data_IF_347412183325
#
_entry.id   IF_347412183325
#
_cell.length_a   1.000
_cell.length_b   1.000
_cell.length_c   1.000
_cell.angle_alpha   90.00
_cell.angle_beta   90.00
_cell.angle_gamma   90.00
#
_symmetry.space_group_name_H-M   'P 1'
#
loop_
_entity.id
_entity.type
_entity.pdbx_description
1 polymer ?
#
# COMPACT_ATOMS: atom_id res chain seq x y z
N UNK A 1 11.66 33.76 25.66
CA UNK A 1 9.60 34.58 25.30
C UNK A 1 9.58 34.42 23.96
N UNK A 2 10.15 35.68 23.39
CA UNK A 2 9.89 35.45 22.12
C UNK A 2 9.68 34.95 20.97
N UNK A 3 10.61 33.47 21.19
CA UNK A 3 10.92 32.51 20.16
C UNK A 3 9.65 31.82 20.31
N UNK A 4 9.36 31.22 21.44
CA UNK A 4 8.18 30.49 21.64
C UNK A 4 6.57 31.17 21.64
N UNK A 5 6.39 32.12 21.48
CA UNK A 5 5.45 33.09 20.79
C UNK A 5 5.12 32.95 19.59
N UNK A 6 6.16 32.55 19.13
CA UNK A 6 6.64 33.04 17.43
C UNK A 6 6.31 31.71 16.61
N UNK A 7 6.82 30.38 17.67
CA UNK A 7 6.73 29.03 17.29
C UNK A 7 5.16 28.86 17.43
N UNK A 8 4.31 29.12 18.37
CA UNK A 8 3.09 28.87 18.34
C UNK A 8 2.16 29.83 17.42
N UNK A 9 2.16 31.07 17.12
CA UNK A 9 1.84 31.66 15.79
C UNK A 9 1.77 30.51 14.80
N UNK A 10 2.98 30.28 14.55
CA UNK A 10 3.52 29.57 13.38
C UNK A 10 2.83 27.94 13.44
N UNK A 11 2.81 26.97 14.31
CA UNK A 11 2.13 25.58 14.82
C UNK A 11 0.26 26.04 14.68
N UNK A 12 -0.16 27.08 15.21
CA UNK A 12 -1.71 27.49 14.74
C UNK A 12 -1.98 28.01 13.42
N UNK A 13 -1.08 28.06 12.62
CA UNK A 13 -1.69 28.41 11.72
C UNK A 13 -0.95 27.03 10.20
N UNK A 14 -0.27 26.48 10.80
CA UNK A 14 -0.44 25.56 9.96
C UNK A 14 -1.20 24.05 10.68
N UNK A 15 -1.72 24.03 11.73
CA UNK A 15 -3.29 23.60 12.15
C UNK A 15 -4.41 23.75 11.54
N UNK A 16 -4.32 24.77 11.17
CA UNK A 16 -5.52 25.34 10.21
C UNK A 16 -5.43 25.08 8.54
N UNK A 17 -4.49 24.68 8.17
CA UNK A 17 -4.25 24.48 6.73
C UNK A 17 -4.14 23.02 6.32
N UNK A 18 -3.40 22.25 7.18
CA UNK A 18 -3.90 20.57 7.83
C UNK A 18 -5.20 20.37 7.84
N UNK A 19 -5.94 21.46 8.58
CA UNK A 19 -7.58 20.74 8.92
C UNK A 19 -8.41 21.42 7.60
N UNK A 20 -7.75 22.12 6.91
CA UNK A 20 -8.21 22.45 5.22
C UNK A 20 -8.07 21.88 4.48
N UNK A 21 -6.73 20.86 4.42
CA UNK A 21 -6.42 20.24 3.50
C UNK A 21 -7.33 18.80 4.05
N UNK A 22 -7.46 18.54 5.54
CA UNK A 22 -7.83 17.00 5.48
C UNK A 22 -9.13 16.75 5.17
N UNK A 23 -10.11 17.86 5.37
CA UNK A 23 -11.47 17.95 4.29
C UNK A 23 -11.52 17.66 3.31
N UNK A 24 -10.41 18.12 2.43
CA UNK A 24 -10.78 18.15 1.05
C UNK A 24 -10.01 17.03 0.05
N UNK A 25 -9.17 16.05 1.53
CA UNK A 25 -8.76 14.69 0.76
C UNK A 25 -9.82 13.98 1.03
N UNK A 26 -10.66 14.32 2.59
CA UNK A 26 -11.40 12.60 3.28
C UNK A 26 -12.39 12.53 2.60
N UNK A 27 -13.31 13.42 1.48
CA UNK A 27 -14.32 13.07 0.87
C UNK A 27 -13.65 12.22 -0.44
N UNK A 28 -12.36 12.48 -0.61
CA UNK A 28 -11.61 12.02 -1.63
C UNK A 28 -11.77 10.55 -1.50
N UNK A 29 -10.90 10.21 -0.38
CA UNK A 29 -10.26 8.87 0.24
C UNK A 29 -11.77 7.94 1.22
N UNK A 30 -12.95 8.99 1.01
CA UNK A 30 -14.40 7.82 1.39
C UNK A 30 -15.09 7.64 0.10
N UNK A 31 -14.59 8.58 -0.98
CA UNK A 31 -15.45 8.27 -2.56
C UNK A 31 -15.04 6.86 -3.27
N UNK A 32 -12.98 7.30 -2.83
CA UNK A 32 -12.17 5.82 -3.32
C UNK A 32 -12.49 4.41 -2.70
N UNK A 33 -12.89 4.37 -1.34
CA UNK A 33 -12.98 3.15 -0.75
C UNK A 33 -14.04 2.14 -1.66
N UNK A 34 -15.15 2.71 -1.89
CA UNK A 34 -16.13 1.71 -2.93
C UNK A 34 -15.49 1.07 -3.91
N UNK A 35 -14.54 1.07 -4.88
CA UNK A 35 -13.78 1.08 -5.52
C UNK A 35 -12.81 -0.64 -5.23
N UNK A 36 -12.67 -0.66 -4.26
CA UNK A 36 -11.35 -1.45 -3.51
C UNK A 36 -12.42 -2.94 -3.09
N UNK A 37 -13.75 -2.61 -2.82
CA UNK A 37 -14.73 -3.60 -1.97
C UNK A 37 -15.08 -4.90 -2.98
N UNK A 38 -15.39 -4.39 -4.42
CA UNK A 38 -15.47 -5.21 -4.92
C UNK A 38 -14.08 -6.39 -5.04
N UNK A 39 -13.42 -5.90 -5.43
CA UNK A 39 -11.90 -6.61 -5.44
C UNK A 39 -11.77 -7.55 -4.04
N UNK A 40 -12.00 -7.12 -3.24
CA UNK A 40 -11.63 -8.05 -1.78
C UNK A 40 -12.94 -8.57 -1.69
N UNK A 41 -14.14 -8.61 -2.34
CA UNK A 41 -14.77 -9.29 -2.01
C UNK A 41 -14.39 -11.02 -3.11
N UNK A 42 -14.11 -10.56 -3.89
CA UNK A 42 -13.74 -11.26 -5.28
C UNK A 42 -12.80 -12.44 -5.02
N UNK A 43 -11.69 -11.39 -4.67
CA UNK A 43 -9.97 -11.96 -4.76
C UNK A 43 -9.94 -12.27 -2.87
N UNK A 44 -10.59 -11.82 -1.91
CA UNK A 44 -10.16 -11.93 -0.66
C UNK A 44 -9.72 -10.68 0.03
N UNK A 45 -9.16 -11.19 1.25
CA UNK A 45 -7.82 -10.31 1.54
C UNK A 45 -6.78 -11.76 2.33
N UNK A 46 -6.02 -12.58 1.84
CA UNK A 46 -5.16 -13.17 2.22
C UNK A 46 -3.84 -13.15 2.57
N UNK A 47 -3.99 -12.46 3.95
CA UNK A 47 -2.86 -11.78 4.55
C UNK A 47 -1.50 -13.12 5.28
N UNK A 48 -2.11 -14.31 5.02
CA UNK A 48 -1.75 -15.59 5.79
C UNK A 48 -0.92 -16.29 4.69
N UNK A 49 -1.44 -16.04 3.22
CA UNK A 49 -0.60 -17.09 2.14
C UNK A 49 1.22 -16.99 2.51
N UNK A 50 1.90 -18.16 2.08
CA UNK A 50 3.06 -18.31 2.62
C UNK A 50 3.33 -18.79 1.28
N UNK A 51 4.43 -17.71 0.96
CA UNK A 51 4.88 -17.20 -0.79
C UNK A 51 6.65 -16.96 -0.41
N UNK A 52 7.08 -17.47 -1.74
CA UNK A 52 8.94 -17.09 -1.67
C UNK A 52 9.22 -15.64 -1.75
N UNK A 53 8.53 -15.38 -2.85
CA UNK A 53 8.55 -13.93 -3.01
C UNK A 53 7.69 -12.85 -2.66
N UNK A 54 8.18 -12.35 -0.92
CA UNK A 54 7.38 -11.15 -0.92
C UNK A 54 8.18 -10.27 -0.46
N UNK A 55 7.09 -8.77 -1.07
CA UNK A 55 7.17 -7.69 -1.17
C UNK A 55 6.69 -6.30 -0.08
N UNK A 56 7.37 -5.81 0.67
CA UNK A 56 6.36 -5.06 1.51
C UNK A 56 6.80 -3.42 0.86
N UNK A 57 5.57 -2.94 0.67
CA UNK A 57 5.37 -1.79 -0.01
C UNK A 57 4.74 -0.92 0.98
N UNK A 58 5.67 0.26 1.47
CA UNK A 58 5.52 0.63 2.84
C UNK A 58 5.23 1.92 2.74
N UNK A 59 3.75 2.63 2.63
CA UNK A 59 3.34 3.96 2.68
C UNK A 59 3.67 4.68 3.77
N UNK A 60 4.30 5.88 2.88
CA UNK A 60 4.79 6.97 3.86
C UNK A 60 4.31 8.45 3.40
N UNK A 61 4.47 9.70 4.52
CA UNK A 61 4.61 10.91 3.87
C UNK A 61 6.04 11.30 3.40
N UNK A 62 6.14 12.09 2.44
CA UNK A 62 7.18 12.99 2.28
C UNK A 62 7.50 14.25 3.15
N UNK A 63 6.66 14.81 4.08
CA UNK A 63 6.37 15.76 5.30
C UNK A 63 6.73 15.14 6.69
N UNK A 64 7.10 15.39 7.52
CA UNK A 64 6.86 15.37 8.72
C UNK A 64 5.61 16.24 9.29
N UNK A 65 6.26 16.27 10.88
CA UNK A 65 4.87 16.64 11.75
C UNK A 65 3.62 15.77 11.64
N UNK A 66 3.70 14.70 11.17
CA UNK A 66 2.66 13.41 11.28
C UNK A 66 2.46 12.92 12.72
N UNK A 67 2.99 12.87 13.78
CA UNK A 67 3.31 12.65 14.80
C UNK A 67 3.85 11.31 14.77
N UNK A 68 3.19 9.61 15.01
CA UNK A 68 3.70 8.53 14.78
C UNK A 68 3.50 7.78 13.67
N UNK A 69 2.52 8.19 12.85
CA UNK A 69 1.31 7.38 11.49
C UNK A 69 3.23 7.33 10.59
N UNK A 70 3.90 7.53 10.49
CA UNK A 70 5.17 6.89 9.54
C UNK A 70 6.04 6.25 10.20
N UNK A 71 6.18 6.31 11.57
CA UNK A 71 6.75 5.37 12.20
C UNK A 71 6.60 4.26 12.46
N UNK A 72 4.55 4.45 12.63
CA UNK A 72 3.88 2.85 13.11
C UNK A 72 4.29 2.11 11.82
N UNK A 73 3.89 2.97 10.39
CA UNK A 73 3.52 2.16 9.00
C UNK A 73 5.32 1.37 9.23
N UNK A 74 6.37 2.03 9.48
CA UNK A 74 7.76 1.24 9.41
C UNK A 74 8.03 0.08 10.05
N UNK A 75 7.23 0.62 11.29
CA UNK A 75 7.07 -0.71 12.61
C UNK A 75 6.63 -1.71 11.79
N UNK A 76 5.54 -1.88 11.56
CA UNK A 76 4.38 -2.75 10.49
C UNK A 76 5.39 -3.71 9.73
N UNK A 77 6.02 -2.74 8.43
CA UNK A 77 7.07 -3.28 8.00
C UNK A 77 7.50 -3.89 8.23
N UNK A 78 8.66 -3.48 9.01
CA UNK A 78 9.56 -4.18 9.40
C UNK A 78 9.36 -5.92 10.68
N UNK A 79 7.97 -5.52 10.76
CA UNK A 79 7.60 -6.94 11.70
C UNK A 79 6.75 -7.76 10.47
N UNK A 80 6.22 -7.33 9.56
CA UNK A 80 5.88 -8.25 8.48
C UNK A 80 7.07 -8.77 7.32
N UNK A 81 8.29 -7.88 7.40
CA UNK A 81 9.84 -8.58 7.00
C UNK A 81 9.55 -9.30 7.54
N UNK A 82 10.40 -9.65 9.15
CA UNK A 82 10.63 -10.60 10.17
C UNK A 82 9.90 -12.08 10.28
N UNK A 83 8.63 -11.82 9.28
CA UNK A 83 7.30 -12.84 9.78
C UNK A 83 7.30 -13.63 8.23
N UNK A 84 7.97 -12.89 6.92
CA UNK A 84 8.36 -13.67 5.99
C UNK A 84 9.36 -13.83 5.63
N UNK A 85 10.46 -13.23 6.10
CA UNK A 85 12.09 -13.87 5.78
C UNK A 85 12.23 -14.83 6.48
N UNK A 86 12.58 -16.00 5.62
CA UNK A 86 13.36 -17.04 6.16
C UNK A 86 14.38 -17.44 5.06
N UNK A 87 15.35 -18.71 5.34
CA UNK A 87 16.31 -19.61 4.92
C UNK A 87 15.52 -19.98 3.16
N UNK A 88 14.33 -20.15 2.99
CA UNK A 88 13.75 -20.29 1.25
C UNK A 88 12.62 -19.21 0.91
N UNK A 89 12.96 -18.26 1.45
CA UNK A 89 11.83 -16.92 1.66
C UNK A 89 12.38 -15.34 1.51
N UNK A 90 12.76 -14.56 0.13
CA UNK A 90 12.98 -13.52 -0.22
C UNK A 90 11.61 -12.60 0.20
N UNK A 91 12.49 -11.53 0.94
CA UNK A 91 11.86 -10.56 1.31
C UNK A 91 12.04 -8.83 1.16
N UNK A 92 11.42 -8.17 0.36
CA UNK A 92 11.82 -7.07 -0.39
C UNK A 92 11.17 -5.94 0.24
N UNK A 93 11.89 -4.56 -0.05
CA UNK A 93 10.68 -3.28 0.44
C UNK A 93 10.63 -2.77 -0.92
N UNK A 94 9.49 -2.21 -1.08
CA UNK A 94 9.21 -1.10 -1.70
C UNK A 94 8.59 -0.08 -0.90
N UNK A 95 9.55 1.24 -0.82
CA UNK A 95 9.24 2.65 -0.52
C UNK A 95 8.82 3.57 -0.87
N UNK A 96 7.36 3.96 -0.45
CA UNK A 96 6.56 5.06 -1.04
C UNK A 96 6.87 6.20 0.32
N UNK A 97 7.55 7.30 -0.02
CA UNK A 97 7.71 8.44 0.39
C UNK A 97 8.94 8.70 1.13
N UNK A 98 9.39 9.74 1.38
CA UNK A 98 10.45 10.41 2.12
C UNK A 98 10.55 9.67 3.28
N UNK A 99 9.52 10.07 4.12
CA UNK A 99 9.86 9.37 5.68
C UNK A 99 10.40 8.04 5.95
N UNK A 100 10.19 7.04 4.96
CA UNK A 100 10.16 5.38 5.18
C UNK A 100 11.72 5.29 4.74
N UNK A 101 11.89 5.86 3.74
CA UNK A 101 13.13 5.91 2.89
C UNK A 101 14.37 6.65 3.93
N UNK A 102 13.94 7.61 4.93
CA UNK A 102 14.88 7.84 5.94
C UNK A 102 15.19 7.02 7.22
N UNK A 103 13.71 6.26 7.51
CA UNK A 103 13.84 5.33 8.64
C UNK A 103 14.83 3.87 8.03
N UNK A 104 14.03 3.25 7.03
CA UNK A 104 14.47 1.90 6.60
C UNK A 104 15.97 1.91 5.51
N UNK A 105 16.47 2.90 5.06
CA UNK A 105 17.57 3.06 4.74
C UNK A 105 19.00 2.96 5.27
N UNK A 106 18.58 3.04 6.53
CA UNK A 106 19.88 2.79 7.44
C UNK A 106 20.12 1.08 7.80
N UNK A 107 19.23 0.63 7.74
CA UNK A 107 19.05 -0.69 8.59
C UNK A 107 18.88 -2.13 7.01
N UNK A 108 18.07 -1.54 6.65
CA UNK A 108 17.70 -2.33 5.22
C UNK A 108 18.38 -2.16 4.06
N UNK A 109 19.28 -1.85 3.55
CA UNK A 109 19.57 -0.83 2.69
C UNK A 109 19.54 -2.11 1.36
N UNK A 110 20.34 -3.62 1.87
CA UNK A 110 20.63 -3.83 0.91
C UNK A 110 19.03 -4.62 0.09
N UNK A 111 17.93 -4.51 0.96
CA UNK A 111 16.60 -5.81 0.83
C UNK A 111 15.40 -4.80 -0.17
N UNK A 112 15.86 -3.03 -0.36
CA UNK A 112 14.94 -2.05 -1.01
C UNK A 112 15.08 -2.28 -1.95
N UNK A 113 14.49 -2.34 -3.60
CA UNK A 113 14.26 -2.47 -4.49
C UNK A 113 14.03 -1.41 -5.17
N UNK A 114 12.71 -0.79 -4.83
CA UNK A 114 12.23 0.44 -5.08
C UNK A 114 12.23 1.54 -4.36
N UNK A 115 12.29 3.25 -4.59
CA UNK A 115 11.92 4.13 -3.50
C UNK A 115 11.38 4.75 -4.60
N UNK A 116 10.32 5.63 -4.47
CA UNK A 116 9.60 6.72 -5.25
C UNK A 116 9.41 7.59 -4.14
N UNK A 117 9.15 8.67 -4.32
CA UNK A 117 9.25 9.93 -3.27
C UNK A 117 8.91 11.39 -4.27
N UNK A 118 8.51 12.34 -2.98
CA UNK A 118 7.77 13.30 -3.87
C UNK A 118 6.27 13.39 -4.33
N UNK A 119 5.87 12.11 -3.54
CA UNK A 119 4.18 11.67 -4.11
C UNK A 119 3.01 12.95 -3.89
N UNK A 120 3.35 13.60 -3.04
CA UNK A 120 2.33 14.63 -2.53
C UNK A 120 2.87 16.33 -3.07
N UNK A 121 3.80 16.30 -3.91
CA UNK A 121 3.45 17.58 -4.88
C UNK A 121 2.39 18.17 -5.48
N UNK A 122 1.51 16.90 -6.24
CA UNK A 122 0.21 17.11 -7.16
C UNK A 122 -0.78 16.67 -5.89
N UNK A 123 -2.18 17.31 -6.13
CA UNK A 123 -3.23 16.17 -5.75
C UNK A 123 -2.97 14.86 -6.53
N UNK A 124 -3.17 13.67 -5.65
CA UNK A 124 -3.03 12.42 -6.30
C UNK A 124 -4.64 12.33 -7.26
N UNK A 125 -4.26 11.72 -8.43
CA UNK A 125 -4.96 11.80 -9.02
C UNK A 125 -4.52 9.76 -9.65
N UNK A 126 -5.65 9.17 -10.04
CA UNK A 126 -5.53 7.77 -10.34
C UNK A 126 -4.52 7.27 -11.01
N UNK A 127 -4.53 8.07 -12.30
CA UNK A 127 -3.23 8.25 -13.70
C UNK A 127 -2.22 8.06 -13.12
N UNK A 128 -1.75 9.07 -11.60
CA UNK A 128 -0.35 8.65 -10.95
C UNK A 128 -0.21 7.99 -10.38
N UNK A 129 -1.58 7.50 -9.51
CA UNK A 129 -1.33 5.73 -9.06
C UNK A 129 -0.94 4.61 -10.11
N UNK A 130 -1.61 4.39 -10.98
CA UNK A 130 -1.55 3.78 -12.30
C UNK A 130 0.18 3.68 -12.93
N UNK A 131 0.45 5.33 -12.99
CA UNK A 131 2.08 5.12 -13.71
C UNK A 131 2.56 4.16 -12.14
N UNK A 132 2.79 4.78 -10.71
CA UNK A 132 3.48 4.09 -9.79
C UNK A 132 3.19 2.60 -9.93
N UNK A 133 2.03 1.77 -9.92
CA UNK A 133 2.07 0.46 -9.83
C UNK A 133 2.52 -0.17 -10.93
N UNK A 134 2.43 0.60 -12.46
CA UNK A 134 3.22 0.32 -13.19
C UNK A 134 4.56 -0.32 -13.19
N UNK A 135 5.63 1.15 -12.78
CA UNK A 135 6.65 1.02 -12.09
C UNK A 135 7.00 0.21 -11.38
N UNK A 136 6.33 -0.27 -10.43
CA UNK A 136 6.51 -0.70 -8.78
C UNK A 136 6.43 -2.51 -10.13
N UNK A 137 5.93 -2.90 -10.64
CA UNK A 137 5.04 -4.08 -11.26
C UNK A 137 5.98 -4.61 -12.03
N UNK A 138 6.79 -3.43 -12.82
CA UNK A 138 7.49 -3.92 -14.34
C UNK A 138 9.12 -4.13 -13.40
N UNK A 139 9.87 -3.42 -12.44
CA UNK A 139 10.71 -3.47 -11.77
C UNK A 139 10.82 -4.72 -10.51
N UNK A 140 10.06 -5.45 -10.30
CA UNK A 140 9.77 -5.70 -8.75
C UNK A 140 9.15 -7.07 -8.96
N UNK A 141 10.12 -8.41 -8.59
CA UNK A 141 9.08 -9.36 -8.90
C UNK A 141 8.70 -9.86 -7.64
N UNK A 142 7.25 -10.36 -7.60
CA UNK A 142 6.71 -10.22 -6.52
C UNK A 142 5.47 -11.88 -6.41
N UNK A 143 5.49 -12.88 -5.72
CA UNK A 143 4.29 -13.64 -5.25
C UNK A 143 3.44 -12.99 -4.53
N UNK A 144 3.90 -12.20 -3.23
CA UNK A 144 2.42 -11.61 -2.57
C UNK A 144 3.22 -9.74 -2.34
N UNK A 145 2.56 -8.78 -2.78
CA UNK A 145 2.41 -7.35 -2.24
C UNK A 145 1.84 -7.04 -0.96
N UNK A 146 2.44 -6.74 0.18
CA UNK A 146 1.96 -7.08 1.23
C UNK A 146 2.12 -4.93 1.28
N UNK A 147 0.74 -4.27 1.13
CA UNK A 147 0.55 -3.04 1.43
C UNK A 147 0.43 -2.73 2.43
N UNK A 148 1.61 -1.87 3.46
CA UNK A 148 1.47 -1.18 4.65
C UNK A 148 0.88 0.37 4.76
N UNK A 149 -0.36 0.72 5.06
CA UNK A 149 -0.86 2.13 4.82
C UNK A 149 -1.59 2.28 6.35
N UNK A 150 -2.63 3.65 6.38
CA UNK A 150 -2.74 3.94 7.56
C UNK A 150 -3.73 4.20 7.22
N UNK A 151 -5.23 3.75 7.25
CA UNK A 151 -5.95 3.72 7.07
C UNK A 151 -7.01 4.72 7.97
N UNK A 152 -7.38 5.78 7.08
CA UNK A 152 -8.27 7.07 7.86
C UNK A 152 -9.74 6.47 8.77
N UNK A 153 -10.02 6.66 9.89
CA UNK A 153 -11.08 6.15 10.44
C UNK A 153 -11.65 7.49 10.93
N UNK A 154 -11.13 8.35 11.66
CA UNK A 154 -11.84 9.13 12.24
C UNK A 154 -10.16 10.33 12.72
N UNK A 155 -10.94 11.35 12.51
CA UNK A 155 -9.65 12.87 12.20
C UNK A 155 -8.65 12.79 13.47
N UNK A 156 -9.03 12.05 14.46
CA UNK A 156 -8.51 11.67 15.65
C UNK A 156 -7.34 10.37 15.79
N UNK A 157 -7.98 9.19 14.99
CA UNK A 157 -7.93 8.08 14.96
C UNK A 157 -7.44 7.39 13.38
N UNK A 158 -6.47 7.05 13.47
CA UNK A 158 -5.60 5.80 12.25
C UNK A 158 -5.64 4.54 12.68
N UNK A 159 -5.94 3.99 11.68
CA UNK A 159 -5.81 2.10 11.96
C UNK A 159 -4.37 1.82 10.92
N UNK A 160 -3.36 1.50 11.08
CA UNK A 160 -2.28 0.75 10.77
C UNK A 160 -2.92 0.00 9.69
N UNK A 161 -2.97 -0.52 8.37
CA UNK A 161 -3.76 -1.72 8.28
C UNK A 161 -2.77 -2.28 7.14
N UNK A 162 -2.76 -3.67 6.30
CA UNK A 162 -1.99 -4.31 5.92
C UNK A 162 -3.02 -4.89 4.62
N UNK A 163 -2.37 -4.64 3.24
CA UNK A 163 -3.45 -5.44 2.48
C UNK A 163 -2.31 -5.94 1.77
N UNK A 164 -3.40 -7.23 0.67
CA UNK A 164 -2.49 -8.51 0.24
C UNK A 164 -2.86 -8.55 -1.29
N UNK A 165 -2.01 -7.99 -2.05
CA UNK A 165 -2.20 -8.13 -3.40
C UNK A 165 -1.47 -9.75 -3.82
N UNK A 166 -1.78 -10.79 -4.67
CA UNK A 166 -1.48 -11.93 -5.04
C UNK A 166 -1.26 -11.85 -6.60
N UNK A 167 0.29 -12.62 -6.77
CA UNK A 167 0.69 -12.33 -8.26
C UNK A 167 -0.02 -13.55 -9.02
N UNK A 168 -0.39 -13.11 -10.37
CA UNK A 168 -1.33 -14.10 -10.86
C UNK A 168 -1.69 -15.67 -10.68
N UNK A 169 -0.25 -15.67 -11.05
CA UNK A 169 0.26 -17.25 -10.57
C UNK A 169 -0.28 -18.04 -9.33
N UNK A 170 0.12 -16.74 -8.18
CA UNK A 170 -0.76 -17.73 -6.68
C UNK A 170 -1.61 -17.15 -6.83
N UNK A 171 -2.38 -16.35 -7.59
CA UNK A 171 -4.43 -16.11 -7.40
C UNK A 171 -4.58 -17.81 -8.18
N UNK A 172 -4.14 -17.96 -9.10
CA UNK A 172 -4.62 -19.19 -10.23
C UNK A 172 -4.54 -20.62 -9.12
N UNK A 173 -3.29 -20.65 -8.68
CA UNK A 173 -2.99 -22.42 -7.17
C UNK A 173 -4.00 -21.77 -6.22
N UNK A 174 -3.87 -20.96 -5.94
CA UNK A 174 -4.79 -20.36 -4.37
C UNK A 174 -6.28 -21.05 -5.07
N UNK A 175 -6.70 -20.56 -6.05
CA UNK A 175 -8.33 -21.16 -6.75
C UNK A 175 -8.35 -22.29 -6.96
N UNK A 176 -7.70 -22.66 -7.43
CA UNK A 176 -7.09 -24.54 -7.59
C UNK A 176 -7.26 -25.27 -6.27
N UNK A 177 -6.76 -24.41 -5.50
CA UNK A 177 -6.22 -25.54 -3.99
C UNK A 177 -8.12 -25.81 -3.37
N UNK A 178 -9.21 -24.73 -3.49
CA UNK A 178 -10.03 -24.67 -2.88
C UNK A 178 -10.20 -23.65 -1.93
N UNK A 179 -11.12 -22.53 -2.01
CA UNK A 179 -10.87 -21.17 -0.69
C UNK A 179 -12.18 -20.37 -0.80
N UNK A 180 -11.65 -19.25 -0.54
CA UNK A 180 -12.52 -18.08 -0.82
C UNK A 180 -12.32 -17.79 -2.26
N UNK A 181 -10.39 -18.01 -3.09
CA UNK A 181 -11.08 -17.86 -4.82
C UNK A 181 -11.55 -19.08 -5.08
N UNK A 182 -12.09 -20.31 -5.04
CA UNK A 182 -12.23 -21.50 -5.26
C UNK A 182 -13.60 -21.04 -6.12
N UNK A 183 -14.42 -19.62 -5.20
CA UNK A 183 -15.98 -18.98 -5.76
C UNK A 183 -15.94 -18.66 -7.46
N UNK A 184 -14.36 -18.07 -7.70
CA UNK A 184 -14.02 -17.73 -9.18
C UNK A 184 -14.25 -18.66 -10.33
N UNK A 185 -14.33 -19.72 -9.51
CA UNK A 185 -15.09 -20.96 -10.91
C UNK A 185 -16.55 -20.97 -11.14
N UNK A 186 -17.28 -19.75 -10.34
CA UNK A 186 -18.54 -19.52 -10.45
C UNK A 186 -19.37 -18.60 -11.65
N UNK A 187 -18.21 -17.55 -11.61
CA UNK A 187 -18.07 -16.37 -12.59
C UNK A 187 -17.77 -17.18 -14.08
N UNK A 188 -18.87 -17.07 -15.17
CA UNK A 188 -18.84 -16.89 -16.54
C UNK A 188 -17.81 -15.54 -16.96
N UNK A 189 -17.00 -15.95 -17.19
CA UNK A 189 -15.71 -14.99 -18.06
C UNK A 189 -16.21 -14.75 -19.70
N UNK A 190 -17.07 -13.38 -19.43
CA UNK A 190 -17.09 -13.07 -20.35
C UNK A 190 -15.75 -12.35 -21.97
N UNK A 191 -15.69 -12.94 -22.98
CA UNK A 191 -14.66 -12.27 -23.63
C UNK A 191 -13.60 -13.50 -24.56
N UNK A 192 -12.79 -12.73 -25.46
CA UNK A 192 -11.95 -13.50 -25.99
C UNK A 192 -10.85 -14.03 -25.21
N UNK A 193 -10.37 -13.61 -24.44
CA UNK A 193 -9.20 -13.63 -23.23
C UNK A 193 -9.31 -14.95 -22.29
N UNK A 194 -8.61 -15.51 -22.39
CA UNK A 194 -8.01 -16.73 -20.83
C UNK A 194 -8.06 -16.34 -19.57
N UNK A 195 -8.61 -17.23 -19.02
CA UNK A 195 -8.85 -17.05 -17.62
C UNK A 195 -7.31 -16.14 -16.84
N UNK A 196 -6.03 -16.71 -17.30
CA UNK A 196 -5.26 -16.40 -16.96
C UNK A 196 -4.84 -14.81 -16.69
N UNK A 197 -5.18 -14.14 -18.21
CA UNK A 197 -5.05 -13.14 -18.56
C UNK A 197 -6.03 -12.13 -17.87
N UNK A 198 -7.65 -12.62 -17.52
CA UNK A 198 -8.40 -11.62 -16.96
C UNK A 198 -7.97 -11.82 -15.39
N UNK A 199 -7.50 -12.28 -14.96
CA UNK A 199 -6.73 -12.50 -13.40
C UNK A 199 -5.28 -11.95 -13.14
N UNK A 200 -4.57 -11.72 -14.00
CA UNK A 200 -3.16 -10.71 -14.53
C UNK A 200 -3.84 -9.18 -14.61
N UNK A 201 -4.96 -9.00 -15.45
CA UNK A 201 -5.44 -7.82 -15.61
C UNK A 201 -6.25 -7.28 -14.02
N UNK A 202 -6.52 -8.13 -14.09
CA UNK A 202 -7.57 -8.15 -12.75
C UNK A 202 -6.49 -7.54 -11.09
N UNK A 203 -5.64 -8.92 -10.84
CA UNK A 203 -4.61 -8.06 -10.32
C UNK A 203 -3.91 -7.35 -10.47
N UNK A 204 -3.75 -6.41 -11.77
CA UNK A 204 -3.12 -5.31 -11.58
C UNK A 204 -3.57 -3.55 -11.84
N UNK A 205 -5.06 -4.31 -11.96
CA UNK A 205 -6.07 -3.11 -11.54
C UNK A 205 -6.26 -3.13 -10.28
N UNK A 206 -6.05 -4.08 -9.39
CA UNK A 206 -6.58 -4.49 -8.02
C UNK A 206 -5.43 -3.73 -6.99
N UNK A 207 -3.97 -3.30 -7.80
CA UNK A 207 -2.84 -2.86 -7.40
C UNK A 207 -3.04 -1.56 -7.46
N UNK A 208 -3.67 -0.80 -8.63
CA UNK A 208 -3.44 0.51 -8.69
C UNK A 208 -4.73 1.05 -8.32
N UNK A 209 -5.72 0.84 -7.47
CA UNK A 209 -6.71 0.91 -7.00
C UNK A 209 -6.70 1.59 -5.27
#
# INVERSE_FOLDING_TARGET
MKSVKNIQKITKAMKMVAASKLRAVQTKAENSRGLWQPFTALLGDLPSVDVKKNVVVTISSDKGLCGGINSTSVKISKGIYKLNSGPEKETKYVILGEKAKAQLVRDSKKDIELIITELQKNPLSYTQVSVLADEILKNVEYDALRIVFNKFHSVVSFLPTVSTVLSPEIVERESESGGKLGELDSYEVEGGETKGEILQNLAEFQFSC
#
